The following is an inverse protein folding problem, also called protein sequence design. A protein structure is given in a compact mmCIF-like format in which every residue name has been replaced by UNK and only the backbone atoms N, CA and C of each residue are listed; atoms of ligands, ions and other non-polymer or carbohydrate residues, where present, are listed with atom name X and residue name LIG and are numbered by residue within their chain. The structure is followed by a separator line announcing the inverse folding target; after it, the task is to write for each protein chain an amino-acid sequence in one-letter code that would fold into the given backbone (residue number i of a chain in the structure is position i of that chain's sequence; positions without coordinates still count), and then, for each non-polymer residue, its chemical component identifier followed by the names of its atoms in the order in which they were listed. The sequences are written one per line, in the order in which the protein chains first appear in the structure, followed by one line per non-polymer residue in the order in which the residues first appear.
data_IF_173726057200
#
_entry.id   IF_173726057200
#
_cell.length_a   1.000
_cell.length_b   1.000
_cell.length_c   1.000
_cell.angle_alpha   90.00
_cell.angle_beta   90.00
_cell.angle_gamma   90.00
#
_symmetry.space_group_name_H-M   'P 1'
#
loop_
_entity.id
_entity.type
_entity.pdbx_description
1 polymer ?
#
# COMPACT_ATOMS: atom_id res chain seq x y z
N UNK A 1 -10.77 -11.54 0.04
CA UNK A 1 -9.90 -11.79 -0.48
C UNK A 1 -9.10 -10.90 -1.98
N UNK A 2 -8.27 -10.23 -1.57
CA UNK A 2 -7.56 -9.20 -2.92
C UNK A 2 -7.20 -9.89 -3.47
N UNK A 3 -7.50 -9.99 -4.93
CA UNK A 3 -7.01 -10.41 -5.93
C UNK A 3 -6.36 -10.41 -6.88
N UNK A 4 -5.68 -10.79 -7.57
CA UNK A 4 -3.76 -10.89 -8.33
C UNK A 4 -4.15 -9.77 -8.95
N UNK A 5 -4.96 -9.46 -9.99
CA UNK A 5 -5.75 -8.28 -10.74
C UNK A 5 -5.65 -7.20 -9.98
N UNK A 6 -6.13 -7.18 -8.81
CA UNK A 6 -6.34 -6.32 -7.96
C UNK A 6 -4.72 -5.51 -7.52
N UNK A 7 -4.27 -6.56 -7.20
CA UNK A 7 -2.77 -6.43 -6.49
C UNK A 7 -1.73 -5.78 -7.37
N UNK A 8 -2.08 -5.89 -8.83
CA UNK A 8 -1.59 -5.54 -10.13
C UNK A 8 -1.70 -4.19 -10.24
N UNK A 9 -2.89 -3.80 -10.38
CA UNK A 9 -3.23 -2.40 -10.57
C UNK A 9 -2.92 -1.48 -9.53
N UNK A 10 -2.83 -1.66 -8.68
CA UNK A 10 -2.34 -1.42 -6.67
C UNK A 10 -0.79 -1.11 -7.62
N UNK A 11 -0.11 -1.78 -7.60
CA UNK A 11 1.30 -1.69 -8.01
C UNK A 11 1.73 -0.86 -9.35
N UNK A 12 1.26 -1.11 -10.25
CA UNK A 12 0.97 -0.08 -11.25
C UNK A 12 1.20 0.97 -11.01
N UNK A 13 0.07 1.57 -10.58
CA UNK A 13 -0.32 2.69 -10.01
C UNK A 13 0.75 3.62 -9.11
N UNK A 14 1.32 3.05 -7.77
CA UNK A 14 1.82 3.25 -6.67
C UNK A 14 3.83 3.54 -7.49
N UNK A 15 3.96 2.12 -8.09
CA UNK A 15 5.48 1.99 -8.23
C UNK A 15 6.33 3.55 -9.07
N UNK A 16 5.47 4.17 -9.63
CA UNK A 16 6.37 5.33 -10.56
C UNK A 16 6.90 6.13 -9.39
N UNK A 17 5.97 6.15 -7.94
CA UNK A 17 5.68 7.13 -7.11
C UNK A 17 6.65 6.85 -5.86
N UNK A 18 7.04 5.87 -5.43
CA UNK A 18 7.70 4.73 -4.50
C UNK A 18 9.27 4.89 -4.60
N UNK A 19 9.80 4.86 -3.41
CA UNK A 19 11.22 4.61 -3.63
C UNK A 19 11.39 3.04 -3.09
N UNK A 20 10.49 2.54 -2.02
CA UNK A 20 11.00 0.93 -1.66
C UNK A 20 10.11 0.28 -2.38
N UNK A 21 9.87 -0.24 -3.62
CA UNK A 21 9.00 -0.82 -4.19
C UNK A 21 8.94 -2.54 -3.77
N UNK A 22 10.06 -2.77 -3.13
CA UNK A 22 10.14 -4.26 -2.74
C UNK A 22 9.10 -4.50 -1.47
N UNK A 23 9.21 -3.23 -0.81
CA UNK A 23 8.99 -3.45 0.50
C UNK A 23 7.41 -3.60 0.12
N UNK A 24 6.40 -2.29 -0.54
CA UNK A 24 5.51 -1.93 -0.39
C UNK A 24 5.09 -3.27 -1.51
N UNK A 25 5.85 -3.86 -2.37
CA UNK A 25 5.15 -4.99 -2.98
C UNK A 25 4.76 -6.00 -2.08
N UNK A 26 5.73 -6.88 -1.20
CA UNK A 26 5.98 -7.58 -0.08
C UNK A 26 4.57 -7.19 0.93
N UNK A 27 4.16 -5.94 1.09
CA UNK A 27 3.36 -5.60 2.05
C UNK A 27 1.81 -5.63 1.40
N UNK A 28 1.06 -5.56 -0.28
CA UNK A 28 0.63 -5.78 -0.47
C UNK A 28 0.74 -7.43 -0.93
N UNK A 29 0.96 -8.03 -1.47
CA UNK A 29 1.07 -9.36 -1.61
C UNK A 29 0.65 -10.52 -0.67
N UNK A 30 1.28 -9.53 0.83
CA UNK A 30 0.73 -10.54 2.33
C UNK A 30 -0.15 -9.98 3.14
N UNK A 31 -1.24 -9.23 1.99
CA UNK A 31 -2.53 -8.75 2.74
C UNK A 31 -3.60 -9.66 2.21
N UNK A 32 -4.47 -9.91 2.98
CA UNK A 32 -5.48 -11.47 2.92
C UNK A 32 -6.57 -10.91 1.86
N UNK A 33 -6.67 -9.19 2.27
CA UNK A 33 -8.06 -7.90 1.88
C UNK A 33 -7.32 -6.73 1.70
N UNK A 34 -8.53 -6.29 0.79
CA UNK A 34 -8.69 -4.57 0.87
C UNK A 34 -8.02 -3.63 2.56
N UNK A 35 -9.20 -3.98 3.34
CA UNK A 35 -9.18 -3.67 4.85
C UNK A 35 -7.97 -4.32 5.60
N UNK A 36 -7.21 -5.43 5.77
CA UNK A 36 -6.18 -5.90 6.13
C UNK A 36 -4.95 -5.23 5.29
N UNK A 37 -4.66 -4.81 4.12
CA UNK A 37 -4.02 -3.65 3.54
C UNK A 37 -3.96 -2.68 4.48
N UNK A 38 -4.73 -1.82 4.26
CA UNK A 38 -5.77 -0.57 4.92
C UNK A 38 -5.00 -0.69 6.28
N UNK A 39 -5.29 -1.36 7.33
CA UNK A 39 -4.70 -1.05 8.58
C UNK A 39 -3.61 -1.68 8.75
N UNK A 40 -2.69 -2.27 7.91
CA UNK A 40 -1.27 -2.80 7.96
C UNK A 40 -0.43 -1.61 7.29
N UNK A 41 -1.01 -0.80 6.58
CA UNK A 41 -0.37 0.60 5.88
C UNK A 41 -0.59 1.71 7.08
N UNK A 42 -1.80 1.77 8.21
CA UNK A 42 -2.67 2.63 9.09
C UNK A 42 -1.45 2.51 9.80
N UNK A 43 -1.07 1.22 10.93
CA UNK A 43 -0.52 1.21 11.51
C UNK A 43 1.27 1.25 11.77
N UNK A 44 1.86 0.84 10.08
CA UNK A 44 3.31 1.02 9.61
C UNK A 44 3.65 2.28 9.57
N UNK A 45 2.28 3.58 9.20
CA UNK A 45 2.42 4.68 8.60
C UNK A 45 2.61 5.56 10.95
N UNK A 46 2.04 4.95 11.75
CA UNK A 46 1.85 5.34 12.97
C UNK A 46 3.13 4.93 13.82
N UNK A 47 4.49 4.35 13.24
CA UNK A 47 5.48 3.21 13.62
C UNK A 47 6.76 4.70 14.00
N UNK A 48 8.11 4.32 14.33
CA UNK A 48 8.80 5.40 14.25
C UNK A 48 9.83 5.00 13.31
N UNK A 49 9.22 5.02 12.10
CA UNK A 49 9.94 4.39 10.88
C UNK A 49 10.43 5.80 9.69
N UNK A 50 11.63 5.52 9.04
CA UNK A 50 12.12 6.39 7.89
C UNK A 50 10.98 7.09 7.41
N UNK A 51 10.96 8.30 6.90
CA UNK A 51 10.56 9.19 6.44
C UNK A 51 10.06 9.13 5.42
N UNK A 52 11.03 8.92 4.05
CA UNK A 52 10.87 7.96 2.79
C UNK A 52 9.98 6.69 3.38
N UNK A 53 9.94 5.70 3.51
CA UNK A 53 9.11 4.88 4.21
C UNK A 53 7.87 5.21 4.13
N UNK A 54 7.76 6.29 5.18
CA UNK A 54 6.23 6.99 5.59
C UNK A 54 5.50 7.91 4.21
N UNK A 55 6.50 8.26 3.45
CA UNK A 55 6.18 8.90 2.42
C UNK A 55 5.37 7.57 1.02
N UNK A 56 6.45 6.69 0.96
CA UNK A 56 5.39 5.46 -0.01
C UNK A 56 4.53 5.02 0.99
N UNK A 57 4.57 4.54 2.12
CA UNK A 57 3.04 4.07 2.60
C UNK A 57 1.80 5.07 2.57
N UNK A 58 2.35 6.48 3.00
CA UNK A 58 1.15 7.76 2.53
C UNK A 58 0.73 6.91 0.94
N UNK A 59 1.47 7.55 -0.25
CA UNK A 59 1.24 6.85 -1.48
C UNK A 59 0.34 5.86 -1.34
N UNK A 60 0.41 4.77 -1.11
CA UNK A 60 -0.40 3.43 -1.45
C UNK A 60 -1.61 3.75 -0.68
N UNK A 61 -1.28 3.91 0.87
CA UNK A 61 -3.18 4.67 1.42
C UNK A 61 -3.97 5.36 0.96
N UNK A 62 -3.79 6.26 -0.15
CA UNK A 62 -4.18 7.27 -0.55
C UNK A 62 -4.51 6.61 -1.62
N UNK A 63 -4.11 5.69 -2.68
CA UNK A 63 -4.74 4.85 -3.71
C UNK A 63 -5.81 4.48 -3.12
N UNK A 64 -4.97 3.29 -2.30
CA UNK A 64 -6.20 2.57 -1.23
C UNK A 64 -7.66 3.11 -1.04
N UNK A 65 -7.62 3.76 -0.37
CA UNK A 65 -8.59 4.99 -0.54
C UNK A 65 -9.61 5.72 -1.44
N UNK A 66 -8.90 5.55 -2.50
CA UNK A 66 -9.76 5.97 -3.95
C UNK A 66 -10.37 5.32 -3.94
N UNK A 67 -10.23 4.31 -4.09
CA UNK A 67 -10.81 3.35 -5.01
C UNK A 67 -12.34 2.65 -3.46
N UNK A 68 -12.41 3.33 -2.46
CA UNK A 68 -13.64 3.01 -1.30
C UNK A 68 -14.26 4.17 -2.00
N UNK A 69 -13.92 5.18 -2.36
CA UNK A 69 -14.70 6.64 -2.69
C UNK A 69 -15.73 6.24 -3.92
N UNK A 70 -15.37 5.54 -5.29
CA UNK A 70 -15.92 5.25 -6.28
C UNK A 70 -17.03 3.73 -5.49
#
# INVERSE_FOLDING_TARGET
MITEEQKEDIKLYVMPYIQNMSYISELINNSNDMDDLIDKVLKLMNEDIELSTKTDLKILYEKLTEQLKE
#
